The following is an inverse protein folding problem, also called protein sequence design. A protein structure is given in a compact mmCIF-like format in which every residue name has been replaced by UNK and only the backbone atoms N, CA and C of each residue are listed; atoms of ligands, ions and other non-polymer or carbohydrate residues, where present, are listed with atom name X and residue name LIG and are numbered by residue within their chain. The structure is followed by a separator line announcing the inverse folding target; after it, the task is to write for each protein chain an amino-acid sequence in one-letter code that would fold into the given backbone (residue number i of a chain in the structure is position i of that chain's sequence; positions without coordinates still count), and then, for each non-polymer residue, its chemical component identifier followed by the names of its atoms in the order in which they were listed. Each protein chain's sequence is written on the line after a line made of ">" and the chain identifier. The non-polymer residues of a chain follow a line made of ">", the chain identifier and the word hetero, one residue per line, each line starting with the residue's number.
data_IF_105383557453
#
_entry.id   IF_105383557453
#
_cell.length_a   1.000
_cell.length_b   1.000
_cell.length_c   1.000
_cell.angle_alpha   90.00
_cell.angle_beta   90.00
_cell.angle_gamma   90.00
#
_symmetry.space_group_name_H-M   'P 1'
#
loop_
_entity.id
_entity.type
_entity.pdbx_description
1 polymer ?
#
# COMPACT_ATOMS: atom_id res chain seq x y z
N UNK A 1 -12.54 21.73 1.90
CA UNK A 1 -13.03 20.62 2.85
C UNK A 1 -12.87 21.38 4.25
N UNK A 2 -11.13 21.77 4.90
CA UNK A 2 -11.00 22.10 6.14
C UNK A 2 -11.45 23.12 6.66
N UNK A 3 -11.80 24.13 5.86
CA UNK A 3 -12.32 25.45 6.07
C UNK A 3 -14.04 25.00 6.69
N UNK A 4 -14.63 24.14 6.37
CA UNK A 4 -15.80 23.62 6.19
C UNK A 4 -15.86 22.99 7.20
N UNK A 5 -15.32 22.24 7.74
CA UNK A 5 -14.98 21.08 9.19
C UNK A 5 -14.77 21.58 10.10
N UNK A 6 -14.01 23.05 10.26
CA UNK A 6 -14.10 24.25 10.92
C UNK A 6 -15.23 25.08 11.60
N UNK A 7 -15.90 24.89 10.59
CA UNK A 7 -17.42 25.46 11.07
C UNK A 7 -18.03 24.70 12.02
N UNK A 8 -17.94 23.41 12.07
CA UNK A 8 -18.57 22.29 12.78
C UNK A 8 -17.59 22.03 14.01
N UNK A 9 -16.45 21.55 13.97
CA UNK A 9 -15.57 21.07 15.01
C UNK A 9 -13.97 21.82 14.82
N UNK A 10 -13.80 23.55 15.56
CA UNK A 10 -12.38 23.79 14.98
C UNK A 10 -11.52 22.75 15.59
N UNK A 11 -10.25 22.67 15.04
CA UNK A 11 -9.39 22.01 14.64
C UNK A 11 -8.38 22.80 15.32
N UNK A 12 -7.20 22.53 16.68
CA UNK A 12 -6.23 23.46 17.13
C UNK A 12 -5.03 23.18 15.95
N UNK A 13 -4.53 24.26 16.25
CA UNK A 13 -3.02 24.46 15.48
C UNK A 13 -2.30 23.04 15.36
N UNK A 14 -2.09 22.02 16.58
CA UNK A 14 -1.37 21.15 16.51
C UNK A 14 -2.59 19.91 15.78
N UNK A 15 -3.89 19.95 15.80
CA UNK A 15 -4.40 19.21 14.69
C UNK A 15 -4.41 19.56 13.15
N UNK A 16 -4.37 20.33 13.08
CA UNK A 16 -3.33 21.75 11.30
C UNK A 16 -2.33 20.98 10.68
N UNK A 17 -1.49 20.71 11.78
CA UNK A 17 -0.04 20.12 11.73
C UNK A 17 -0.24 19.05 11.51
N UNK A 18 -1.10 18.28 12.60
CA UNK A 18 -1.44 16.51 12.30
C UNK A 18 -1.76 16.28 10.75
N UNK A 19 -2.39 17.06 10.24
CA UNK A 19 -2.99 16.49 9.04
C UNK A 19 -1.93 15.81 7.83
N UNK A 20 -0.93 17.17 7.85
CA UNK A 20 0.36 16.77 6.95
C UNK A 20 1.44 15.01 8.05
N UNK A 21 1.19 15.21 8.99
CA UNK A 21 1.56 13.89 9.23
C UNK A 21 0.96 13.04 8.92
N UNK A 22 -0.30 13.17 9.55
CA UNK A 22 -1.42 12.08 9.16
C UNK A 22 -1.14 11.26 7.79
N UNK A 23 -1.45 12.28 6.60
CA UNK A 23 -1.41 12.03 5.40
C UNK A 23 0.03 11.02 4.94
N UNK A 24 1.28 11.65 5.79
CA UNK A 24 2.15 11.04 5.43
C UNK A 24 2.22 9.90 5.93
N UNK A 25 1.51 9.45 7.42
CA UNK A 25 1.88 7.78 7.38
C UNK A 25 1.02 7.29 7.16
N UNK A 26 0.03 7.75 6.25
CA UNK A 26 -1.35 6.83 5.33
C UNK A 26 -0.87 6.34 4.57
N UNK A 27 0.05 7.32 3.46
CA UNK A 27 1.23 6.77 2.12
C UNK A 27 2.14 5.79 2.85
N UNK A 28 2.91 5.90 3.61
CA UNK A 28 4.15 5.07 4.11
C UNK A 28 3.36 3.27 4.41
N UNK A 29 1.97 3.68 5.41
CA UNK A 29 1.38 2.36 5.58
C UNK A 29 0.88 1.76 4.40
N UNK A 30 0.60 2.79 3.35
CA UNK A 30 0.12 1.86 1.65
C UNK A 30 1.46 1.22 1.35
N UNK A 31 2.53 1.91 1.45
CA UNK A 31 3.73 1.33 0.87
C UNK A 31 3.89 0.31 0.79
N UNK A 32 3.90 -0.02 2.15
CA UNK A 32 4.21 -1.19 3.47
C UNK A 32 3.46 -2.17 3.01
N UNK A 33 2.11 -2.00 3.04
CA UNK A 33 1.26 -3.44 2.94
C UNK A 33 1.45 -4.04 1.21
N UNK A 34 1.35 -2.66 0.49
CA UNK A 34 2.10 -3.23 -0.64
C UNK A 34 3.25 -4.11 -1.44
N UNK A 35 4.46 -3.30 -0.83
CA UNK A 35 5.60 -4.10 -0.96
C UNK A 35 5.65 -5.55 0.10
N UNK A 36 4.60 -5.33 1.21
CA UNK A 36 4.93 -7.36 1.54
C UNK A 36 3.98 -7.76 0.80
N UNK A 37 2.72 -7.42 0.04
CA UNK A 37 2.25 -7.92 -1.12
C UNK A 37 2.92 -8.50 -2.20
N UNK A 38 4.07 -7.75 -2.67
CA UNK A 38 5.09 -7.86 -3.73
C UNK A 38 5.69 -8.81 -3.26
N UNK A 39 6.22 -8.94 -2.18
CA UNK A 39 7.50 -10.06 -1.30
C UNK A 39 6.93 -11.82 -1.50
N UNK A 40 5.52 -11.18 -0.96
CA UNK A 40 4.93 -12.90 -0.61
C UNK A 40 5.00 -12.98 -2.10
N UNK A 41 4.53 -12.46 -3.05
CA UNK A 41 4.16 -13.08 -4.51
C UNK A 41 5.26 -13.49 -4.90
N UNK A 42 6.43 -12.31 -4.74
CA UNK A 42 7.80 -13.21 -5.26
C UNK A 42 8.27 -14.27 -4.46
N UNK A 43 7.97 -14.86 -3.29
CA UNK A 43 8.78 -15.49 -2.34
C UNK A 43 7.75 -16.78 -2.90
N UNK A 44 6.22 -16.91 -3.16
CA UNK A 44 5.44 -17.63 -4.21
C UNK A 44 5.81 -18.21 -5.16
N UNK A 45 6.30 -17.21 -6.28
CA UNK A 45 6.53 -17.02 -7.32
C UNK A 45 7.85 -18.61 -7.69
N UNK A 46 8.93 -17.75 -6.85
CA UNK A 46 10.35 -18.77 -6.21
C UNK A 46 10.16 -20.44 -5.73
N UNK A 47 9.12 -20.26 -5.18
CA UNK A 47 8.70 -21.79 -4.71
C UNK A 47 7.83 -22.75 -5.52
N UNK A 48 7.55 -22.01 -6.35
CA UNK A 48 6.62 -22.26 -7.29
C UNK A 48 7.74 -22.93 -8.58
N UNK A 49 8.31 -21.98 -9.28
CA UNK A 49 9.83 -22.15 -9.46
C UNK A 49 10.94 -23.68 -9.23
N UNK A 50 10.88 -23.20 -8.06
CA UNK A 50 11.37 -24.48 -7.80
C UNK A 50 10.66 -25.85 -7.65
N UNK A 51 9.61 -25.70 -7.16
CA UNK A 51 8.45 -26.70 -7.64
C UNK A 51 8.76 -27.35 -9.09
N UNK A 52 8.30 -26.88 -9.95
CA UNK A 52 8.48 -26.83 -11.60
C UNK A 52 10.19 -27.82 -11.90
N UNK A 53 11.21 -26.67 -11.54
CA UNK A 53 12.24 -27.69 -11.38
C UNK A 53 12.69 -29.54 -10.99
N UNK A 54 11.84 -29.68 -9.99
CA UNK A 54 11.87 -30.55 -9.62
C UNK A 54 10.75 -31.75 -10.34
N UNK A 55 9.71 -30.90 -10.67
CA UNK A 55 8.95 -31.61 -11.63
C UNK A 55 9.25 -32.32 -12.91
N UNK A 56 9.92 -31.09 -13.33
CA UNK A 56 11.23 -31.32 -14.81
C UNK A 56 12.24 -32.06 -14.59
N UNK A 57 12.40 -32.46 -14.09
CA UNK A 57 13.84 -33.37 -13.49
C UNK A 57 15.12 -32.35 -13.85
N UNK A 58 14.83 -30.76 -13.69
CA UNK A 58 16.09 -29.98 -13.99
C UNK A 58 16.90 -29.20 -13.27
N UNK A 59 16.40 -29.92 -11.60
CA UNK A 59 16.82 -29.60 -10.46
C UNK A 59 17.82 -30.11 -9.67
N UNK A 60 18.93 -30.08 -9.20
CA UNK A 60 20.37 -30.90 -8.78
C UNK A 60 19.81 -31.99 -7.76
N UNK A 61 18.33 -32.87 -8.07
CA UNK A 61 18.03 -33.78 -7.06
C UNK A 61 17.55 -34.56 -7.86
N UNK A 62 17.57 -35.52 -7.29
CA UNK A 62 16.38 -36.88 -7.64
C UNK A 62 14.94 -36.33 -8.50
N UNK A 63 14.63 -36.59 -9.16
CA UNK A 63 12.91 -36.37 -10.06
C UNK A 63 12.34 -36.69 -8.89
N UNK A 64 11.22 -36.16 -8.18
CA UNK A 64 10.30 -36.28 -7.20
C UNK A 64 8.94 -36.67 -8.10
N UNK A 65 8.61 -38.11 -7.81
CA UNK A 65 7.67 -38.50 -8.06
C UNK A 65 6.15 -37.38 -7.67
N UNK A 66 5.88 -37.17 -9.04
CA UNK A 66 4.88 -35.83 -9.19
C UNK A 66 3.49 -36.19 -8.61
N UNK A 67 3.39 -37.35 -8.63
CA UNK A 67 1.71 -37.52 -7.97
C UNK A 67 2.35 -37.43 -6.06
N UNK A 68 3.34 -37.62 -5.70
CA UNK A 68 3.79 -37.51 -4.19
C UNK A 68 3.59 -35.99 -4.16
N UNK A 69 4.88 -34.93 -4.90
CA UNK A 69 4.69 -33.28 -5.02
C UNK A 69 3.38 -33.11 -4.89
N UNK A 70 2.66 -33.27 -5.87
CA UNK A 70 0.89 -32.81 -5.68
C UNK A 70 -0.08 -33.04 -4.76
N UNK A 71 0.35 -34.16 -3.92
CA UNK A 71 -0.44 -34.91 -3.08
C UNK A 71 0.23 -33.90 -1.69
N UNK A 72 1.44 -33.31 -1.39
CA UNK A 72 1.81 -32.53 -0.49
C UNK A 72 1.16 -31.18 -0.45
N UNK A 73 1.02 -30.74 -2.42
CA UNK A 73 0.17 -29.23 -2.45
C UNK A 73 -1.19 -29.08 -2.10
N UNK A 74 -1.64 -30.21 -2.46
CA UNK A 74 -3.12 -30.37 -1.99
C UNK A 74 -3.54 -30.51 -0.83
N UNK A 75 -2.59 -30.52 0.42
CA UNK A 75 -2.90 -29.89 1.52
C UNK A 75 -2.81 -28.72 1.75
N UNK A 76 -2.55 -28.20 0.99
CA UNK A 76 -2.10 -26.72 1.46
C UNK A 76 -2.65 -25.89 0.15
N UNK A 77 -3.48 -24.86 0.34
CA UNK A 77 -3.68 -24.03 -0.84
C UNK A 77 -2.57 -23.57 -1.05
N UNK A 78 -2.57 -23.09 -2.52
CA UNK A 78 -1.22 -22.36 -3.32
C UNK A 78 -1.61 -20.93 -3.01
N UNK A 79 -0.93 -20.23 -3.22
CA UNK A 79 -1.32 -18.60 -3.43
C UNK A 79 -1.51 -18.67 -4.84
N UNK A 80 -2.24 -17.63 -5.70
CA UNK A 80 -2.65 -17.30 -6.86
C UNK A 80 -1.20 -17.33 -7.66
N UNK A 81 -0.15 -16.58 -7.16
CA UNK A 81 1.22 -16.07 -7.72
C UNK A 81 1.64 -17.49 -8.34
N UNK A 82 1.53 -18.59 -6.94
CA UNK A 82 2.37 -19.49 -7.25
C UNK A 82 1.71 -20.91 -8.55
N UNK A 83 0.33 -20.70 -8.92
CA UNK A 83 0.03 -21.29 -9.17
C UNK A 83 -0.02 -20.69 -10.55
N UNK A 84 -0.37 -19.34 -11.03
CA UNK A 84 0.39 -18.94 -12.49
C UNK A 84 1.43 -19.23 -13.14
N UNK A 85 2.32 -19.24 -11.74
CA UNK A 85 4.21 -19.51 -12.05
C UNK A 85 4.22 -21.23 -12.28
N UNK A 86 3.44 -21.82 -11.81
CA UNK A 86 3.23 -23.34 -12.19
C UNK A 86 2.64 -23.63 -13.60
N UNK A 87 1.33 -22.83 -13.49
CA UNK A 87 1.25 -23.03 -15.16
C UNK A 87 1.89 -22.84 -15.98
N UNK A 88 2.56 -21.97 -16.00
CA UNK A 88 2.85 -20.92 -17.24
C UNK A 88 4.68 -21.68 -17.03
N UNK A 89 4.97 -22.30 -16.64
CA UNK A 89 6.09 -23.20 -16.71
C UNK A 89 6.25 -24.93 -17.28
N UNK A 90 5.22 -25.49 -16.99
CA UNK A 90 4.81 -26.63 -17.32
C UNK A 90 3.35 -26.48 -18.55
N UNK A 91 2.51 -25.81 -18.82
CA UNK A 91 1.73 -25.48 -20.45
C UNK A 91 2.83 -26.33 -21.48
N UNK A 92 3.88 -25.42 -21.43
CA UNK A 92 4.93 -25.86 -23.05
C UNK A 92 5.72 -27.02 -22.81
N UNK A 93 5.63 -27.70 -22.00
CA UNK A 93 6.18 -28.87 -21.48
C UNK A 93 5.88 -30.24 -22.02
N UNK A 94 6.59 -31.29 -22.20
CA UNK A 94 6.08 -32.52 -22.85
C UNK A 94 5.02 -33.02 -22.29
N UNK A 95 3.84 -34.05 -23.31
CA UNK A 95 3.07 -35.10 -22.71
C UNK A 95 3.39 -35.89 -21.47
N UNK A 96 4.56 -36.35 -20.81
CA UNK A 96 5.08 -36.98 -19.58
C UNK A 96 5.10 -35.76 -18.30
N UNK A 97 5.07 -34.80 -18.31
CA UNK A 97 4.56 -33.48 -17.82
C UNK A 97 3.20 -32.88 -17.53
N UNK A 98 2.11 -34.01 -18.05
CA UNK A 98 0.83 -34.18 -18.64
C UNK A 98 0.42 -33.69 -16.78
N UNK A 99 0.91 -35.14 -15.85
CA UNK A 99 -0.06 -35.30 -14.64
C UNK A 99 0.11 -33.87 -13.98
N UNK A 100 1.17 -33.23 -13.47
CA UNK A 100 0.85 -31.84 -12.97
C UNK A 100 -0.14 -30.84 -12.98
N UNK A 101 0.19 -30.34 -14.79
CA UNK A 101 -0.56 -29.41 -15.18
C UNK A 101 -2.19 -30.02 -15.06
N UNK A 102 -2.54 -31.25 -15.24
CA UNK A 102 -3.94 -31.51 -15.50
C UNK A 102 -4.18 -31.64 -14.00
N UNK A 103 -3.52 -31.69 -12.77
CA UNK A 103 -4.18 -31.58 -11.44
C UNK A 103 -4.23 -30.21 -11.19
N UNK A 104 -3.40 -29.28 -11.83
CA UNK A 104 -3.50 -27.90 -11.70
C UNK A 104 -5.42 -27.25 -12.17
N UNK A 105 -5.33 -27.56 -13.03
CA UNK A 105 -6.53 -27.31 -13.83
C UNK A 105 -7.56 -27.81 -13.34
N UNK A 106 -7.55 -29.06 -12.93
CA UNK A 106 -8.95 -29.78 -12.42
C UNK A 106 -8.76 -29.29 -10.98
N UNK A 107 -7.71 -28.51 -10.20
CA UNK A 107 -8.07 -27.91 -8.87
C UNK A 107 -9.06 -26.68 -9.06
N UNK A 108 -8.46 -25.85 -10.37
CA UNK A 108 -9.17 -24.70 -10.65
C UNK A 108 -10.11 -24.61 -11.19
N UNK A 109 -11.10 -25.66 -11.66
CA UNK A 109 -11.67 -26.22 -11.96
C UNK A 109 -12.86 -26.79 -10.92
N UNK A 110 -12.43 -27.35 -9.42
CA UNK A 110 -13.37 -27.47 -8.91
C UNK A 110 -12.92 -25.89 -7.44
N UNK A 111 -12.54 -24.74 -8.06
CA UNK A 111 -12.97 -23.72 -7.61
C UNK A 111 -13.65 -22.77 -8.17
N UNK A 112 -14.36 -23.29 -9.78
CA UNK A 112 -14.76 -22.61 -10.38
C UNK A 112 -13.88 -21.23 -11.24
N UNK A 113 -12.84 -21.68 -11.63
CA UNK A 113 -11.75 -20.82 -12.58
C UNK A 113 -11.21 -21.63 -13.46
N UNK A 114 -10.57 -21.01 -14.46
CA UNK A 114 -9.68 -21.18 -15.17
C UNK A 114 -8.43 -20.91 -15.24
N UNK A 115 -7.27 -22.00 -15.87
CA UNK A 115 -5.56 -21.26 -16.12
C UNK A 115 -5.98 -19.66 -16.18
N UNK A 116 -6.22 -19.14 -17.46
CA UNK A 116 -6.08 -18.25 -18.37
C UNK A 116 -7.03 -17.17 -17.44
N UNK A 117 -8.49 -17.11 -16.46
CA UNK A 117 -8.66 -16.34 -15.94
C UNK A 117 -7.81 -15.99 -14.47
N UNK A 118 -7.16 -16.98 -14.29
CA UNK A 118 -6.21 -17.08 -12.87
C UNK A 118 -5.29 -15.91 -12.97
N UNK A 119 -4.35 -16.57 -14.51
CA UNK A 119 -3.34 -15.53 -15.32
C UNK A 119 -3.30 -14.29 -15.14
N UNK A 120 -4.59 -14.04 -15.66
CA UNK A 120 -5.54 -12.68 -16.32
C UNK A 120 -5.51 -11.81 -15.06
N UNK A 121 -5.97 -12.47 -13.95
CA UNK A 121 -6.60 -11.57 -12.24
C UNK A 121 -4.93 -11.71 -11.70
N UNK A 122 -3.78 -12.47 -11.84
CA UNK A 122 -2.93 -12.15 -11.28
C UNK A 122 -1.87 -11.16 -11.95
N UNK A 123 -1.95 -11.07 -12.97
CA UNK A 123 -1.54 -9.82 -13.91
C UNK A 123 -2.09 -8.51 -13.45
N UNK A 124 -3.78 -8.45 -13.68
CA UNK A 124 -4.31 -7.01 -13.06
C UNK A 124 -3.92 -6.41 -12.12
N UNK A 125 -4.16 -8.00 -10.94
CA UNK A 125 -3.48 -7.46 -9.35
C UNK A 125 -1.96 -6.32 -9.47
N UNK A 126 -1.22 -7.25 -10.23
CA UNK A 126 0.24 -6.74 -10.37
C UNK A 126 0.32 -5.55 -10.80
N UNK A 127 -0.46 -4.84 -11.68
CA UNK A 127 -0.70 -4.12 -12.43
C UNK A 127 -1.17 -2.85 -11.39
N UNK A 128 -2.34 -3.30 -10.61
CA UNK A 128 -2.89 -2.55 -9.61
C UNK A 128 -1.91 -2.13 -8.38
N UNK A 129 -0.88 -2.94 -7.67
CA UNK A 129 0.21 -2.63 -7.38
C UNK A 129 1.03 -1.75 -7.66
N UNK A 130 1.50 -1.79 -8.90
CA UNK A 130 2.27 -0.82 -9.80
C UNK A 130 1.73 0.78 -9.64
N UNK A 131 0.62 0.48 -10.10
CA UNK A 131 -0.07 1.77 -9.61
C UNK A 131 -0.15 2.45 -8.29
N UNK A 132 -0.54 1.80 -7.96
CA UNK A 132 -0.57 2.09 -5.89
C UNK A 132 0.82 2.57 -5.73
N UNK A 133 2.51 2.29 -5.92
CA UNK A 133 3.21 2.53 -5.42
C UNK A 133 3.53 3.88 -6.71
N UNK A 134 3.17 4.15 -7.88
CA UNK A 134 3.50 5.11 -8.56
C UNK A 134 3.17 6.15 -7.49
N UNK A 135 1.39 6.02 -7.59
CA UNK A 135 0.92 6.88 -6.37
C UNK A 135 0.93 7.16 -5.69
N UNK A 136 1.49 6.32 -4.71
CA UNK A 136 2.20 6.94 -3.15
C UNK A 136 3.22 7.69 -3.56
N UNK A 137 4.59 6.98 -4.13
CA UNK A 137 5.94 7.72 -4.39
C UNK A 137 5.38 9.32 -4.91
N UNK A 138 4.13 9.63 -6.02
CA UNK A 138 3.54 10.49 -6.45
C UNK A 138 3.27 11.70 -5.33
N UNK A 139 2.23 11.44 -4.39
CA UNK A 139 1.60 11.89 -3.70
C UNK A 139 2.89 12.69 -2.19
N UNK A 140 3.54 11.07 -2.14
CA UNK A 140 4.39 11.97 -0.87
C UNK A 140 5.48 12.58 -1.60
N UNK A 141 5.97 12.95 -2.95
CA UNK A 141 6.71 14.40 -3.66
C UNK A 141 6.18 15.28 -3.02
N UNK A 142 4.60 15.41 -3.53
CA UNK A 142 3.30 16.43 -3.55
C UNK A 142 3.12 17.38 -2.13
N UNK A 143 3.28 16.14 -1.12
CA UNK A 143 2.87 16.64 -0.16
C UNK A 143 4.90 17.18 0.97
N UNK A 144 5.27 16.40 0.09
CA UNK A 144 6.66 17.33 0.48
C UNK A 144 6.99 18.63 -0.12
N UNK A 145 6.39 18.72 -1.52
CA UNK A 145 6.53 20.16 -1.73
C UNK A 145 5.40 20.95 -1.63
N UNK A 146 4.57 20.54 -0.97
CA UNK A 146 3.81 21.11 0.06
C UNK A 146 3.45 22.50 0.50
N UNK A 147 3.48 23.82 0.38
CA UNK A 147 3.16 24.91 1.79
C UNK A 147 2.10 24.47 2.67
N UNK A 148 3.18 24.25 3.54
CA UNK A 148 2.63 23.51 5.38
C UNK A 148 1.99 24.60 5.42
N UNK A 149 3.34 25.65 5.80
CA UNK A 149 2.85 27.02 6.14
C UNK A 149 1.58 28.00 6.03
N UNK A 150 2.14 27.87 4.17
CA UNK A 150 0.63 28.77 3.84
C UNK A 150 -0.64 28.18 4.03
N UNK A 151 -1.16 26.61 3.64
CA UNK A 151 -2.27 26.23 4.17
C UNK A 151 -2.74 26.38 5.58
N UNK A 152 -1.56 25.92 6.82
CA UNK A 152 -1.97 26.49 8.26
C UNK A 152 -2.26 27.82 8.47
N UNK A 153 -1.68 28.61 8.01
CA UNK A 153 -2.18 30.18 8.43
C UNK A 153 -3.26 30.35 7.58
N UNK A 154 -3.86 30.43 6.74
CA UNK A 154 -4.88 30.40 5.65
C UNK A 154 -5.78 29.41 5.83
N UNK A 155 -6.06 28.24 7.30
CA UNK A 155 -7.14 28.11 7.83
C UNK A 155 -7.27 27.86 9.03
N UNK A 156 -6.39 28.46 10.00
CA UNK A 156 -6.07 28.81 11.56
C UNK A 156 -7.24 29.54 11.78
N UNK A 157 -8.03 29.85 12.78
CA UNK A 157 -9.35 30.36 13.20
C UNK A 157 -8.39 31.38 14.34
N UNK A 158 -6.86 30.87 14.52
CA UNK A 158 -6.18 31.53 15.36
C UNK A 158 -5.46 32.81 14.62
N UNK A 159 -5.06 32.59 13.30
CA UNK A 159 -4.17 33.47 12.08
C UNK A 159 -6.01 34.06 11.79
N UNK A 160 -6.62 33.94 11.51
CA UNK A 160 -7.81 34.64 11.90
C UNK A 160 -8.37 35.71 12.39
N UNK A 161 -8.51 35.47 13.47
CA UNK A 161 -8.93 36.29 14.74
C UNK A 161 -7.22 37.88 14.82
N UNK A 162 -6.41 36.76 14.82
CA UNK A 162 -5.38 37.78 14.93
C UNK A 162 -5.00 38.63 14.09
N UNK A 163 -4.68 38.35 12.58
CA UNK A 163 -4.66 39.17 11.30
C UNK A 163 -6.03 40.27 11.11
N UNK A 164 -7.07 40.25 12.09
CA UNK A 164 -7.61 41.59 12.16
C UNK A 164 -6.96 42.62 12.67
N UNK A 165 -5.92 42.58 13.28
CA UNK A 165 -5.09 43.55 13.60
C UNK A 165 -3.59 43.39 12.60
N UNK A 166 -4.29 44.60 11.40
CA UNK A 166 -3.10 44.61 10.30
C UNK A 166 -1.54 44.26 10.65
N UNK A 167 -1.26 44.91 11.77
CA UNK A 167 0.18 44.75 12.62
C UNK A 167 0.40 42.76 12.70
N UNK A 168 -0.13 42.41 12.61
CA UNK A 168 0.07 41.05 12.59
C UNK A 168 0.09 40.48 11.79
N UNK A 169 -0.28 40.43 10.52
CA UNK A 169 -0.88 39.94 9.05
C UNK A 169 0.73 40.42 8.33
N UNK A 170 1.22 41.82 8.48
CA UNK A 170 2.65 42.53 8.08
C UNK A 170 3.79 41.29 8.31
N UNK A 171 3.26 40.47 9.34
CA UNK A 171 4.33 40.03 10.36
C UNK A 171 5.19 38.70 9.42
N UNK A 172 6.01 38.50 9.46
CA UNK A 172 6.89 37.29 8.89
C UNK A 172 6.07 35.61 9.56
N UNK A 173 7.00 34.53 8.70
CA UNK A 173 5.92 33.79 9.76
C UNK A 173 6.65 33.09 11.14
N UNK A 174 7.83 33.57 11.07
CA UNK A 174 8.34 32.76 12.39
C UNK A 174 7.87 33.88 13.87
N UNK A 175 7.36 34.88 13.36
CA UNK A 175 6.72 35.78 14.42
C UNK A 175 5.13 35.35 14.35
N UNK A 176 4.54 36.07 13.75
CA UNK A 176 3.30 34.93 13.91
C UNK A 176 2.88 33.54 14.23
N UNK A 177 3.96 32.88 13.84
CA UNK A 177 4.30 31.60 14.77
C UNK A 177 4.46 31.21 16.06
N UNK A 178 5.24 32.72 17.01
CA UNK A 178 5.11 32.62 18.19
C UNK A 178 3.80 33.11 19.19
N UNK A 179 3.08 34.13 18.25
CA UNK A 179 2.10 34.22 18.74
C UNK A 179 1.10 33.42 18.85
N UNK A 180 1.04 32.52 18.18
CA UNK A 180 0.19 31.00 17.99
C UNK A 180 0.81 30.07 19.04
N UNK A 181 1.82 29.80 19.39
CA UNK A 181 2.57 29.40 20.51
C UNK A 181 1.75 29.63 22.05
N UNK A 182 1.92 31.40 21.97
CA UNK A 182 1.00 32.01 22.94
C UNK A 182 0.04 31.93 23.33
N UNK A 183 -0.68 32.16 22.20
CA UNK A 183 -2.13 31.48 22.07
C UNK A 183 -2.77 30.36 22.73
N UNK A 184 -1.95 29.00 22.63
CA UNK A 184 -2.02 27.83 22.45
C UNK A 184 -1.58 27.45 24.23
N UNK A 185 -0.66 27.79 24.61
CA UNK A 185 -0.09 28.05 25.98
C UNK A 185 -0.86 28.88 27.26
N UNK A 186 -1.39 29.43 26.54
CA UNK A 186 -2.72 30.45 27.35
C UNK A 186 -3.92 29.91 27.34
N UNK A 187 -4.31 29.38 26.16
CA UNK A 187 -5.71 28.52 26.15
C UNK A 187 -5.25 27.38 27.07
N UNK A 188 -4.16 26.76 27.50
CA UNK A 188 -4.27 25.65 27.72
C UNK A 188 -4.09 25.83 28.90
N UNK A 189 -3.28 26.68 29.72
CA UNK A 189 -3.20 27.02 31.03
C UNK A 189 -4.42 26.78 31.47
N UNK A 190 -5.52 28.06 30.66
CA UNK A 190 -6.91 28.32 31.11
C UNK A 190 -7.88 27.29 31.05
N UNK A 191 -7.35 25.80 30.99
CA UNK A 191 -8.31 24.87 30.29
C UNK A 191 -9.17 24.72 28.98
N UNK A 192 -8.86 25.73 28.27
CA UNK A 192 -9.83 26.38 27.39
C UNK A 192 -9.32 25.44 25.86
N UNK A 193 -10.01 25.73 24.84
CA UNK A 193 -9.61 25.41 23.56
C UNK A 193 -8.99 26.81 23.16
N UNK A 194 -7.61 26.73 22.19
CA UNK A 194 -7.52 28.21 21.46
C UNK A 194 -8.43 28.77 20.61
#
# INVERSE_FOLDING_TARGET
>A
MVVAYQRVEPLTMGELWAIAISLRIVLVENLRRTAERIVRGRAAREKADTLADQLLGLGAGQPVDAAKALARLTDIRLPTAARVQLFQRLRDQDPATTPALRWLEEQLAAEGTTAEETVRREHQRQAEMNVTVRNVITSMRLLSWFDWASFVEGTSLVDSALGEYGVFADMDFATRDRYRHAVEKLARAAGMSE
#
